data_IF_417514030865
#
_entry.id   IF_417514030865
#
_cell.length_a   1.000
_cell.length_b   1.000
_cell.length_c   1.000
_cell.angle_alpha   90.00
_cell.angle_beta   90.00
_cell.angle_gamma   90.00
#
_symmetry.space_group_name_H-M   'P 1'
#
loop_
_entity.id
_entity.type
_entity.pdbx_description
1 polymer ?
#
# COMPACT_ATOMS: atom_id res chain seq x y z
N UNK A 1 14.59 -19.73 4.08
CA UNK A 1 13.48 -18.41 3.85
C UNK A 1 12.97 -18.91 5.52
N UNK A 2 12.78 -17.16 5.53
CA UNK A 2 11.87 -16.87 7.17
C UNK A 2 9.97 -17.10 6.90
N UNK A 3 9.81 -18.52 7.73
CA UNK A 3 7.99 -18.49 7.67
C UNK A 3 7.25 -17.53 8.89
N UNK A 4 6.72 -17.31 7.83
CA UNK A 4 5.33 -16.84 8.79
C UNK A 4 3.84 -17.54 8.69
N UNK A 5 3.15 -17.27 9.73
CA UNK A 5 2.11 -17.75 9.99
C UNK A 5 1.14 -16.51 10.69
N UNK A 6 0.09 -16.45 9.57
CA UNK A 6 -0.75 -15.36 9.49
C UNK A 6 -1.93 -15.87 9.77
N UNK A 7 -2.48 -15.51 11.05
CA UNK A 7 -4.48 -15.41 11.24
C UNK A 7 -5.04 -14.74 10.80
N UNK A 8 -6.04 -15.73 9.59
CA UNK A 8 -7.35 -14.79 9.05
C UNK A 8 -8.60 -14.91 9.91
N UNK A 9 -9.64 -13.68 9.55
CA UNK A 9 -10.90 -14.14 9.66
C UNK A 9 -11.39 -15.38 9.01
N UNK A 10 -12.30 -16.06 9.88
CA UNK A 10 -12.84 -17.49 9.40
C UNK A 10 -13.74 -17.13 8.34
N UNK A 11 -14.30 -15.84 7.83
CA UNK A 11 -15.18 -15.65 6.55
C UNK A 11 -14.08 -15.93 5.73
N UNK A 12 -13.19 -15.30 5.62
CA UNK A 12 -11.64 -15.28 4.56
C UNK A 12 -11.51 -16.69 4.26
N UNK A 13 -10.95 -17.60 5.86
CA UNK A 13 -10.61 -18.91 5.28
C UNK A 13 -11.99 -19.88 4.54
N UNK A 14 -13.16 -19.89 4.78
CA UNK A 14 -14.08 -20.39 4.19
C UNK A 14 -14.25 -19.84 2.74
N UNK A 15 -13.43 -18.79 2.09
CA UNK A 15 -13.35 -18.20 0.57
C UNK A 15 -12.08 -19.05 0.23
N UNK A 16 -11.17 -19.55 1.04
CA UNK A 16 -10.24 -19.74 1.10
C UNK A 16 -10.01 -21.28 0.43
N UNK A 17 -10.49 -21.75 1.45
CA UNK A 17 -11.32 -23.26 1.80
C UNK A 17 -11.84 -23.65 0.28
N UNK A 18 -13.04 -22.87 -0.23
CA UNK A 18 -13.77 -23.77 -1.50
C UNK A 18 -12.75 -23.28 -2.67
N UNK A 19 -11.78 -22.47 -2.72
CA UNK A 19 -11.13 -22.14 -4.06
C UNK A 19 -9.58 -22.75 -3.15
N UNK A 20 -9.05 -24.48 -3.74
CA UNK A 20 -8.26 -24.83 -2.97
C UNK A 20 -7.36 -24.47 -4.43
N UNK A 21 -7.92 -23.94 -5.60
CA UNK A 21 -6.55 -24.20 -6.69
C UNK A 21 -5.66 -23.10 -6.52
N UNK A 22 -6.26 -21.65 -5.95
CA UNK A 22 -5.59 -20.79 -6.09
C UNK A 22 -4.47 -21.27 -5.04
N UNK A 23 -2.99 -20.62 -4.99
CA UNK A 23 -1.90 -20.74 -4.31
C UNK A 23 -2.41 -19.67 -3.25
N UNK A 24 -2.57 -19.40 -2.20
CA UNK A 24 -2.80 -18.51 -1.46
C UNK A 24 -2.17 -17.93 -0.54
N UNK A 25 -0.55 -18.99 -0.54
CA UNK A 25 0.94 -18.51 -0.34
C UNK A 25 1.62 -17.24 -0.82
N UNK A 26 1.17 -17.25 -2.43
CA UNK A 26 1.70 -16.85 -3.61
C UNK A 26 0.98 -15.56 -3.37
N UNK A 27 -0.53 -15.21 -3.51
CA UNK A 27 -0.98 -14.36 -3.44
C UNK A 27 -0.63 -13.34 -2.09
N UNK A 28 -0.96 -13.70 -0.93
CA UNK A 28 0.10 -13.06 0.57
C UNK A 28 1.11 -12.54 0.10
N UNK A 29 1.94 -13.64 -0.63
CA UNK A 29 3.28 -12.78 -0.92
C UNK A 29 3.43 -12.01 -1.66
N UNK A 30 2.57 -11.98 -2.85
CA UNK A 30 2.60 -10.62 -4.13
C UNK A 30 1.97 -9.35 -3.35
N UNK A 31 0.73 -9.52 -2.48
CA UNK A 31 0.14 -8.40 -2.02
C UNK A 31 1.41 -7.84 -0.65
N UNK A 32 2.18 -8.34 0.12
CA UNK A 32 3.10 -7.89 1.00
C UNK A 32 4.18 -7.16 0.39
N UNK A 33 4.80 -8.09 -0.80
CA UNK A 33 5.72 -7.29 -1.62
C UNK A 33 5.28 -6.24 -2.26
N UNK A 34 4.27 -5.79 -3.03
CA UNK A 34 3.90 -4.28 -3.32
C UNK A 34 3.15 -3.55 -2.15
N UNK A 35 3.22 -3.66 -1.42
CA UNK A 35 3.03 -2.64 0.34
C UNK A 35 4.80 -2.37 0.78
N UNK A 36 5.44 -3.62 0.88
CA UNK A 36 6.36 -2.92 1.15
C UNK A 36 7.36 -2.13 0.06
N UNK A 37 6.77 -2.19 -1.02
CA UNK A 37 7.89 -1.57 -2.23
C UNK A 37 7.28 0.18 -2.12
N UNK A 38 5.91 -0.03 -1.51
CA UNK A 38 5.11 1.38 -1.37
C UNK A 38 6.20 1.95 -0.38
N UNK A 39 6.01 1.21 0.67
CA UNK A 39 6.80 1.54 2.14
C UNK A 39 8.46 2.23 1.72
N UNK A 40 9.01 1.32 1.02
CA UNK A 40 10.37 1.98 0.77
C UNK A 40 10.62 2.99 -0.30
N UNK A 41 9.07 2.98 -1.21
CA UNK A 41 9.73 4.14 -2.09
C UNK A 41 9.40 5.86 -1.05
N UNK A 42 8.44 5.77 0.13
CA UNK A 42 7.81 6.60 0.74
C UNK A 42 9.26 6.80 1.69
N UNK A 43 9.91 6.20 2.55
CA UNK A 43 11.16 5.71 3.06
C UNK A 43 11.71 6.62 2.24
N UNK A 44 12.58 6.15 0.97
CA UNK A 44 13.23 7.12 0.57
C UNK A 44 13.14 8.56 -0.45
N UNK A 45 11.47 8.95 -0.50
CA UNK A 45 11.17 10.16 -0.70
C UNK A 45 11.15 11.01 0.55
N UNK A 46 11.34 10.31 1.53
CA UNK A 46 11.60 11.18 3.10
C UNK A 46 12.81 11.10 3.84
N UNK A 47 13.68 10.15 2.76
CA UNK A 47 15.19 10.09 3.43
C UNK A 47 15.84 11.33 3.67
N UNK A 48 15.52 12.59 2.87
CA UNK A 48 15.68 13.46 2.39
C UNK A 48 15.21 14.78 2.68
N UNK A 49 13.98 14.56 3.38
CA UNK A 49 13.32 15.58 3.74
C UNK A 49 12.84 15.66 4.92
N UNK A 50 13.23 16.44 5.88
CA UNK A 50 12.63 17.17 7.22
C UNK A 50 11.14 17.56 6.51
N UNK A 51 9.97 16.69 6.21
CA UNK A 51 8.93 17.09 5.95
C UNK A 51 8.11 17.35 6.72
N UNK A 52 8.31 18.85 6.95
CA UNK A 52 7.43 19.47 8.45
C UNK A 52 5.67 19.58 7.57
N UNK A 53 5.09 19.76 8.65
CA UNK A 53 3.67 20.21 8.44
C UNK A 53 3.60 20.64 7.61
N UNK A 54 4.23 22.31 7.30
CA UNK A 54 4.05 23.12 6.36
C UNK A 54 4.53 22.55 4.65
N UNK A 55 5.58 21.65 4.94
CA UNK A 55 5.42 20.99 3.49
C UNK A 55 4.42 20.34 3.27
N UNK A 56 4.02 19.24 4.05
CA UNK A 56 2.67 18.36 3.80
C UNK A 56 1.60 19.56 2.97
N UNK A 57 1.16 20.50 4.11
CA UNK A 57 -0.03 21.33 3.81
C UNK A 57 0.47 21.80 2.10
N UNK A 58 1.60 22.44 1.82
CA UNK A 58 1.71 23.03 0.59
C UNK A 58 1.57 21.87 -0.39
N UNK A 59 2.11 20.35 -0.76
CA UNK A 59 2.11 19.37 -1.57
C UNK A 59 0.72 19.41 -1.56
N UNK A 60 -0.38 19.23 -0.31
CA UNK A 60 -1.75 19.13 -0.67
C UNK A 60 -2.48 19.91 -1.49
N UNK A 61 -2.26 21.33 -1.49
CA UNK A 61 -2.40 22.17 -2.13
C UNK A 61 -1.94 22.36 -3.64
N UNK A 62 -0.84 21.71 -3.99
CA UNK A 62 -0.33 21.50 -5.20
C UNK A 62 -0.91 20.40 -5.90
N UNK A 63 -1.58 19.64 -5.39
CA UNK A 63 -1.97 18.00 -5.96
C UNK A 63 -3.46 18.61 -5.71
N UNK A 64 -3.78 19.24 -4.82
CA UNK A 64 -5.67 19.54 -5.08
C UNK A 64 -5.74 20.54 -6.47
N UNK A 65 -4.75 21.44 -6.59
CA UNK A 65 -4.80 22.30 -7.75
C UNK A 65 -4.55 21.89 -8.80
N UNK A 66 -3.72 20.85 -8.92
CA UNK A 66 -3.24 19.71 -10.29
C UNK A 66 -4.23 18.92 -10.84
N UNK A 67 -5.02 18.65 -9.65
CA UNK A 67 -6.63 17.83 -9.91
C UNK A 67 -7.46 18.62 -10.29
N UNK A 68 -8.27 19.79 -9.99
CA UNK A 68 -8.78 20.33 -10.17
C UNK A 68 -8.16 21.27 -11.76
N UNK A 69 -7.15 21.70 -11.92
CA UNK A 69 -6.89 22.13 -13.56
C UNK A 69 -6.67 20.71 -14.35
N UNK A 70 -6.80 19.85 -14.21
CA UNK A 70 -6.78 18.53 -15.09
C UNK A 70 -8.36 17.96 -14.93
N UNK A 71 -9.51 18.29 -14.02
CA UNK A 71 -11.13 17.96 -14.50
C UNK A 71 -11.86 19.28 -14.48
N UNK A 72 -11.25 20.25 -15.02
CA UNK A 72 -11.88 21.47 -15.21
C UNK A 72 -13.27 21.61 -14.41
N UNK A 73 -13.21 22.28 -13.20
CA UNK A 73 -14.25 22.15 -12.44
C UNK A 73 -14.10 23.74 -11.33
#
# INVERSE_FOLDING_TARGET
MPNITISVPDELYEIMKKHKEIKWSEVARRAMWEYAKKLELLDKLLENSELTEEDVSELARKIKRGITERHEI
#
